data_IF_915309995717
#
_entry.id   IF_915309995717
#
_cell.length_a   1.000
_cell.length_b   1.000
_cell.length_c   1.000
_cell.angle_alpha   90.00
_cell.angle_beta   90.00
_cell.angle_gamma   90.00
#
_symmetry.space_group_name_H-M   'P 1'
#
loop_
_entity.id
_entity.type
_entity.pdbx_description
1 polymer ?
#
# COMPACT_ATOMS: atom_id res chain seq x y z
N UNK A 1 -7.44 -16.83 20.12
CA UNK A 1 -6.45 -16.56 19.36
C UNK A 1 -6.29 -14.75 19.05
N UNK A 2 -5.22 -14.33 19.47
CA UNK A 2 -5.80 -13.05 18.78
C UNK A 2 -5.64 -12.58 17.45
N UNK A 3 -6.17 -11.17 16.82
CA UNK A 3 -6.30 -10.93 15.36
C UNK A 3 -4.74 -10.88 15.23
N UNK A 4 -3.72 -10.65 15.97
CA UNK A 4 -1.97 -10.60 15.71
C UNK A 4 -1.82 -11.82 15.06
N UNK A 5 -1.98 -12.31 16.04
CA UNK A 5 -1.45 -13.93 15.77
C UNK A 5 -2.10 -14.89 14.50
N UNK A 6 -3.16 -14.69 14.18
CA UNK A 6 -3.95 -14.71 12.95
C UNK A 6 -3.37 -14.15 11.63
N UNK A 7 -2.85 -12.83 11.97
CA UNK A 7 -2.12 -11.95 10.68
C UNK A 7 -0.96 -12.67 10.79
N UNK A 8 -0.34 -12.87 11.69
CA UNK A 8 1.11 -13.71 11.46
C UNK A 8 1.13 -14.57 10.88
N UNK A 9 -0.10 -15.19 11.32
CA UNK A 9 0.16 -17.31 10.30
C UNK A 9 -0.09 -16.96 9.20
N UNK A 10 -1.05 -15.96 8.73
CA UNK A 10 -1.34 -15.82 7.13
C UNK A 10 0.15 -15.09 6.47
N UNK A 11 0.60 -13.92 7.02
CA UNK A 11 1.89 -13.19 6.35
C UNK A 11 3.27 -13.74 6.82
N UNK A 12 3.31 -14.12 7.70
CA UNK A 12 4.48 -14.41 8.69
C UNK A 12 4.89 -12.91 9.77
N UNK A 13 5.52 -13.37 10.62
CA UNK A 13 6.01 -12.49 11.38
C UNK A 13 6.91 -11.12 11.01
N UNK A 14 7.36 -11.51 10.29
CA UNK A 14 8.05 -10.12 9.63
C UNK A 14 7.04 -9.23 8.78
N UNK A 15 6.25 -9.27 9.10
CA UNK A 15 5.28 -9.00 7.94
C UNK A 15 4.20 -8.03 8.36
N UNK A 16 3.65 -8.81 9.95
CA UNK A 16 3.04 -7.87 10.90
C UNK A 16 3.61 -7.18 11.81
N UNK A 17 3.56 -5.84 11.53
CA UNK A 17 4.69 -4.85 12.42
C UNK A 17 3.51 -4.13 13.50
N UNK A 18 4.22 -4.21 14.73
CA UNK A 18 3.68 -3.80 16.12
C UNK A 18 4.42 -3.29 16.70
N UNK A 19 4.68 -2.12 17.95
CA UNK A 19 5.30 -1.81 18.97
C UNK A 19 6.17 -0.76 18.05
N UNK A 20 7.14 -0.02 18.40
CA UNK A 20 7.53 0.32 17.27
C UNK A 20 7.82 0.61 15.79
N UNK A 21 7.82 -1.12 15.65
CA UNK A 21 8.06 -0.87 14.43
C UNK A 21 6.90 -0.29 13.00
N UNK A 22 5.84 -0.07 13.98
CA UNK A 22 5.21 0.77 12.83
C UNK A 22 4.93 1.98 12.91
N UNK A 23 6.22 2.73 13.96
CA UNK A 23 6.18 4.70 14.25
C UNK A 23 6.26 5.00 12.36
N UNK A 24 7.00 4.50 11.44
CA UNK A 24 6.92 5.40 9.81
C UNK A 24 5.74 5.21 9.42
N UNK A 25 4.40 4.48 10.37
CA UNK A 25 3.05 4.52 9.32
C UNK A 25 2.05 5.03 10.53
N UNK A 26 2.62 5.71 11.22
CA UNK A 26 1.73 6.42 12.31
C UNK A 26 1.79 8.06 12.24
N UNK A 27 2.04 8.17 11.11
CA UNK A 27 2.42 10.10 10.74
C UNK A 27 1.77 9.99 9.27
N UNK A 28 1.02 11.03 8.94
CA UNK A 28 1.16 11.52 7.51
C UNK A 28 2.52 11.93 6.86
N UNK A 29 2.22 12.88 5.42
CA UNK A 29 3.85 12.93 5.05
C UNK A 29 4.53 14.02 5.94
N UNK A 30 3.84 15.40 6.00
CA UNK A 30 3.79 16.33 6.70
C UNK A 30 4.00 16.26 8.18
N UNK A 31 3.60 15.16 8.70
CA UNK A 31 3.67 14.74 10.38
C UNK A 31 2.81 15.83 11.12
N UNK A 32 1.87 15.82 10.16
CA UNK A 32 0.87 17.30 11.03
C UNK A 32 -0.28 16.26 11.66
N UNK A 33 -0.59 14.84 11.22
CA UNK A 33 -1.91 14.18 11.51
C UNK A 33 -0.81 12.96 11.79
N UNK A 34 -0.82 12.31 13.38
CA UNK A 34 -0.01 11.62 14.22
C UNK A 34 -1.62 10.70 14.21
N UNK A 35 -1.27 9.20 14.59
CA UNK A 35 -2.35 8.24 14.67
C UNK A 35 -1.23 7.10 15.21
N UNK A 36 -2.42 6.07 15.29
CA UNK A 36 -1.75 4.59 16.25
C UNK A 36 -2.68 3.55 16.17
N UNK A 37 -2.27 3.38 14.98
CA UNK A 37 -2.85 1.83 14.02
C UNK A 37 -2.65 0.35 15.07
N UNK A 38 -3.82 -0.58 15.07
CA UNK A 38 -3.27 -1.94 15.86
C UNK A 38 -2.26 -2.47 15.69
N UNK A 39 -1.79 -2.60 14.00
CA UNK A 39 -0.95 -3.32 13.36
C UNK A 39 -0.61 -2.61 11.76
N UNK A 40 0.43 -2.63 11.42
CA UNK A 40 0.85 -2.82 10.03
C UNK A 40 1.22 -3.99 9.46
N UNK A 41 0.00 -4.42 8.29
CA UNK A 41 0.21 -5.43 7.89
C UNK A 41 1.05 -5.07 6.13
N UNK A 42 1.96 -5.72 5.82
CA UNK A 42 2.63 -6.36 4.59
C UNK A 42 2.31 -7.31 3.53
N UNK A 43 1.01 -7.54 2.55
CA UNK A 43 0.55 -8.89 1.97
C UNK A 43 1.95 -8.22 0.94
N UNK A 44 2.24 -9.50 -0.15
CA UNK A 44 2.87 -9.44 -1.39
C UNK A 44 1.76 -10.26 -2.20
N UNK A 45 0.56 -10.50 -2.41
CA UNK A 45 -0.38 -10.74 -3.24
C UNK A 45 -1.82 -10.53 -3.10
N UNK A 46 -2.81 -10.64 -4.04
CA UNK A 46 -3.97 -10.52 -4.04
C UNK A 46 -4.57 -11.35 -2.60
N UNK A 47 -4.18 -12.86 -2.48
CA UNK A 47 -4.56 -13.01 -2.05
C UNK A 47 -4.17 -13.60 -0.18
N UNK A 48 -3.00 -12.98 -0.07
CA UNK A 48 -2.93 -12.26 1.49
C UNK A 48 -3.92 -11.05 1.73
N UNK A 49 -4.03 -10.25 0.92
CA UNK A 49 -4.97 -8.83 0.84
C UNK A 49 -6.00 -9.46 1.19
N UNK A 50 -6.76 -10.37 0.37
CA UNK A 50 -8.24 -11.50 0.71
C UNK A 50 -8.19 -11.71 1.81
N UNK A 51 -7.03 -12.59 2.55
CA UNK A 51 -7.41 -12.70 3.92
C UNK A 51 -7.25 -12.04 4.88
N UNK A 52 -6.37 -10.92 4.83
CA UNK A 52 -5.94 -10.21 6.12
C UNK A 52 -7.99 -9.44 5.70
N UNK A 53 -8.33 -8.93 4.27
CA UNK A 53 -9.41 -8.12 4.84
C UNK A 53 -10.82 -9.42 5.61
N UNK A 54 -11.00 -10.63 5.38
CA UNK A 54 -11.78 -11.39 6.15
C UNK A 54 -11.34 -11.45 7.01
N UNK A 55 -10.25 -11.77 7.71
CA UNK A 55 -9.88 -11.59 9.23
C UNK A 55 -10.10 -10.58 9.95
N UNK A 56 -9.96 -9.80 9.23
CA UNK A 56 -10.34 -7.80 9.91
C UNK A 56 -11.72 -8.01 9.88
N UNK A 57 -12.76 -8.28 9.03
CA UNK A 57 -13.98 -8.39 9.19
C UNK A 57 -14.78 -9.55 10.32
N UNK A 58 -14.12 -10.63 10.31
CA UNK A 58 -14.10 -11.72 11.70
C UNK A 58 -13.56 -11.39 12.84
N UNK A 59 -12.85 -10.15 13.31
CA UNK A 59 -13.03 -9.44 14.38
C UNK A 59 -13.43 -7.97 14.14
N UNK A 60 -14.31 -7.66 13.05
CA UNK A 60 -14.30 -6.45 13.48
C UNK A 60 -13.46 -5.23 13.02
N UNK A 61 -12.77 -4.94 13.06
CA UNK A 61 -11.25 -4.16 12.95
C UNK A 61 -11.40 -3.90 12.15
N UNK A 62 -11.37 -2.01 11.27
CA UNK A 62 -11.18 -1.38 10.07
C UNK A 62 -10.02 -1.59 9.39
N UNK A 63 -9.81 -1.29 8.28
CA UNK A 63 -8.62 -1.62 7.37
C UNK A 63 -8.65 -0.23 6.50
N UNK A 64 -7.30 0.40 6.86
CA UNK A 64 -6.48 1.47 5.85
C UNK A 64 -5.62 1.50 5.04
N UNK A 65 -5.98 1.58 3.38
CA UNK A 65 -4.75 0.92 2.80
C UNK A 65 -3.69 2.00 2.90
N UNK A 66 -2.74 1.89 2.72
CA UNK A 66 -0.99 2.59 2.38
C UNK A 66 -0.33 2.23 1.42
N UNK A 67 -0.61 3.33 0.45
CA UNK A 67 0.54 3.32 -0.56
C UNK A 67 1.95 4.16 -0.55
N UNK A 68 2.25 5.27 -0.48
CA UNK A 68 3.52 5.78 -0.60
C UNK A 68 3.50 6.86 0.41
N UNK A 69 1.97 7.20 1.30
CA UNK A 69 1.83 7.90 2.29
C UNK A 69 1.99 9.34 2.00
N UNK A 70 1.83 9.78 0.78
CA UNK A 70 2.54 11.27 0.29
C UNK A 70 1.19 12.14 -0.02
N UNK A 71 0.36 12.00 0.69
CA UNK A 71 -1.10 12.49 0.68
C UNK A 71 -1.03 13.52 2.23
N UNK A 72 -1.81 14.63 1.60
CA UNK A 72 -1.69 15.72 2.88
C UNK A 72 -2.81 15.87 3.20
N UNK A 73 -3.99 14.98 3.61
CA UNK A 73 -5.46 14.92 4.18
C UNK A 73 -5.67 14.24 4.85
N UNK A 74 -4.76 13.52 5.41
CA UNK A 74 -5.41 12.69 6.48
C UNK A 74 -5.76 11.28 5.92
N UNK A 75 -5.42 10.87 4.61
CA UNK A 75 -6.29 9.36 4.24
C UNK A 75 -5.91 8.52 4.48
N UNK A 76 -4.95 8.46 5.16
CA UNK A 76 -4.03 7.19 5.94
C UNK A 76 -4.17 7.53 7.40
N UNK A 77 -4.80 7.89 8.09
CA UNK A 77 -4.86 7.92 9.11
C UNK A 77 -5.62 6.93 9.72
N UNK A 78 -5.45 5.98 10.83
CA UNK A 78 -5.73 4.24 10.99
C UNK A 78 -5.52 4.54 12.43
N UNK A 79 -6.29 5.11 13.29
CA UNK A 79 -6.09 4.67 14.83
C UNK A 79 -7.51 3.24 14.99
N UNK A 80 -7.17 2.56 15.65
CA UNK A 80 -7.65 1.80 16.06
C UNK A 80 -7.96 0.36 14.58
N UNK A 81 -7.32 0.89 13.46
CA UNK A 81 -7.36 -0.11 11.96
C UNK A 81 -5.84 -0.63 11.87
N UNK A 82 -6.43 -1.54 11.57
CA UNK A 82 -5.37 -2.58 10.00
C UNK A 82 -4.71 -1.42 9.23
N UNK A 83 -3.38 -0.99 9.25
CA UNK A 83 -3.02 -0.54 8.17
C UNK A 83 -2.53 -1.24 7.10
N UNK A 84 -2.82 -1.64 5.85
CA UNK A 84 -2.57 -2.61 5.00
C UNK A 84 -1.29 -1.38 3.99
N UNK A 85 0.13 -2.33 4.26
CA UNK A 85 1.03 -1.51 3.50
C UNK A 85 0.90 -2.28 2.34
N UNK A 86 0.74 -1.54 0.81
CA UNK A 86 0.77 -2.14 -0.44
C UNK A 86 2.52 -2.00 -0.65
N UNK A 87 3.44 -2.14 -0.17
CA UNK A 87 5.04 -1.61 -0.87
C UNK A 87 5.31 -3.25 -1.22
N UNK A 88 4.85 -4.15 -0.56
CA UNK A 88 5.51 -5.64 -1.34
C UNK A 88 4.79 -5.85 -2.44
N UNK A 89 3.65 -4.84 -2.84
CA UNK A 89 2.94 -5.45 -4.47
C UNK A 89 3.12 -4.57 -5.30
N UNK A 90 4.26 -4.79 -5.98
CA UNK A 90 5.50 -3.69 -6.30
C UNK A 90 5.70 -4.40 -7.83
N UNK A 91 4.92 -4.98 -8.22
CA UNK A 91 5.21 -5.58 -9.85
C UNK A 91 4.32 -4.90 -10.89
N UNK A 92 5.29 -4.56 -11.94
CA UNK A 92 4.99 -4.39 -13.75
C UNK A 92 4.87 -5.46 -13.97
N UNK A 93 2.89 -6.03 -13.95
CA UNK A 93 2.74 -7.19 -14.69
C UNK A 93 2.70 -7.78 -15.92
N UNK A 94 2.29 -6.31 -16.89
CA UNK A 94 2.10 -6.44 -18.23
C UNK A 94 2.19 -4.87 -18.53
N UNK A 95 2.82 -4.67 -20.05
CA UNK A 95 2.55 -3.88 -20.98
C UNK A 95 2.15 -4.28 -22.25
N UNK A 96 0.67 -3.66 -22.30
CA UNK A 96 0.24 -4.15 -23.73
C UNK A 96 0.82 -3.01 -24.63
N UNK A 97 1.56 -3.17 -25.26
CA UNK A 97 2.06 -2.01 -26.39
C UNK A 97 0.80 -1.31 -27.22
N UNK A 98 -0.27 -2.25 -28.31
CA UNK A 98 -1.25 -1.85 -29.14
C UNK A 98 -2.27 -0.96 -28.43
N UNK A 99 -2.83 -1.89 -27.32
CA UNK A 99 -3.56 -0.98 -26.58
C UNK A 99 -3.20 -0.20 -25.68
N UNK A 100 -1.82 0.52 -24.93
CA UNK A 100 -1.70 0.97 -24.71
C UNK A 100 -2.41 0.85 -22.86
N UNK A 101 -1.70 -0.41 -22.42
CA UNK A 101 -2.82 -1.10 -21.25
C UNK A 101 -1.46 -1.39 -20.09
N UNK A 102 -0.88 -1.04 -19.07
CA UNK A 102 -0.41 -1.14 -18.17
C UNK A 102 -1.05 -1.46 -17.07
N UNK A 103 -0.91 -3.29 -16.68
CA UNK A 103 -0.79 -4.35 -15.63
C UNK A 103 -0.31 -3.92 -14.42
N UNK A 104 -0.34 -3.52 -13.19
CA UNK A 104 0.71 -3.04 -12.35
C UNK A 104 -0.02 -3.26 -10.70
N UNK A 105 0.33 -3.52 -9.97
CA UNK A 105 0.27 -3.96 -8.45
C UNK A 105 0.08 -2.75 -7.71
N UNK A 106 -0.97 -2.40 -6.82
CA UNK A 106 -1.05 -1.08 -6.22
C UNK A 106 0.25 -0.12 -5.40
N UNK A 107 0.57 -1.50 -5.28
CA UNK A 107 2.48 -0.61 -4.69
C UNK A 107 3.54 0.01 -5.61
N UNK A 108 3.27 0.05 -7.02
CA UNK A 108 4.08 0.18 -8.18
C UNK A 108 4.30 1.72 -7.83
N UNK A 109 5.21 2.27 -7.90
CA UNK A 109 5.54 3.51 -7.38
C UNK A 109 5.29 4.11 -9.42
N UNK A 110 5.32 5.63 -9.08
CA UNK A 110 5.01 6.41 -10.15
C UNK A 110 5.79 6.39 -11.43
N UNK A 111 7.06 6.64 -10.59
CA UNK A 111 8.54 6.92 -11.50
C UNK A 111 8.79 5.60 -12.10
N UNK A 112 8.72 4.75 -11.45
CA UNK A 112 8.93 3.21 -12.13
C UNK A 112 8.39 3.10 -13.70
N UNK A 113 6.97 2.99 -13.06
CA UNK A 113 5.76 3.25 -14.37
C UNK A 113 6.64 4.35 -15.65
N UNK A 114 6.48 5.17 -15.38
CA UNK A 114 7.08 6.52 -16.10
C UNK A 114 8.30 5.97 -17.22
N UNK A 115 9.35 5.49 -16.15
CA UNK A 115 10.36 5.02 -16.88
C UNK A 115 10.07 3.78 -18.06
N UNK A 116 9.28 2.62 -17.31
CA UNK A 116 9.03 1.84 -18.22
C UNK A 116 8.04 2.03 -19.58
N UNK A 117 7.65 2.54 -19.73
CA UNK A 117 6.66 3.26 -20.68
C UNK A 117 7.51 4.15 -21.85
N UNK A 118 8.23 5.00 -20.92
CA UNK A 118 9.10 5.88 -21.99
C UNK A 118 10.16 4.95 -22.50
N UNK A 119 10.95 3.82 -21.96
CA UNK A 119 11.81 2.76 -23.12
C UNK A 119 10.95 1.90 -23.88
N UNK A 120 9.49 2.45 -24.02
CA UNK A 120 8.38 2.00 -25.35
C UNK A 120 7.66 2.67 -26.18
N UNK A 121 7.95 3.97 -26.31
CA UNK A 121 8.03 5.12 -26.75
C UNK A 121 6.45 5.53 -26.07
N UNK A 122 6.08 5.40 -25.46
CA UNK A 122 4.39 5.42 -24.37
C UNK A 122 5.14 6.50 -23.65
N UNK A 123 3.43 7.23 -22.76
CA UNK A 123 3.94 8.25 -21.95
C UNK A 123 2.43 7.93 -20.87
N UNK A 124 2.62 8.10 -19.62
CA UNK A 124 2.03 8.14 -18.71
C UNK A 124 1.21 9.77 -18.09
N UNK A 125 0.43 9.90 -18.29
CA UNK A 125 0.29 11.74 -18.52
C UNK A 125 0.32 11.96 -17.14
N UNK A 126 0.02 11.29 -16.33
CA UNK A 126 0.04 11.92 -14.66
C UNK A 126 1.49 12.03 -14.24
N UNK A 127 1.51 13.25 -13.59
CA UNK A 127 2.91 13.84 -13.29
C UNK A 127 2.84 14.85 -11.99
N UNK A 128 3.20 14.52 -10.76
CA UNK A 128 3.58 15.67 -9.43
C UNK A 128 4.89 15.67 -8.93
N UNK A 129 5.60 16.31 -7.68
CA UNK A 129 6.46 16.38 -7.23
C UNK A 129 6.51 15.29 -6.32
N UNK A 130 5.58 14.34 -5.88
CA UNK A 130 5.94 13.27 -4.75
C UNK A 130 6.01 11.88 -5.78
N UNK A 131 6.32 12.17 -7.06
CA UNK A 131 6.20 11.24 -8.28
C UNK A 131 7.22 9.60 -7.87
N UNK A 132 7.91 10.20 -7.25
CA UNK A 132 9.32 9.24 -6.72
C UNK A 132 8.84 8.47 -5.32
N UNK A 133 7.77 8.55 -4.68
CA UNK A 133 7.34 7.92 -3.80
C UNK A 133 5.09 7.25 -3.52
N UNK A 134 4.87 8.53 -4.45
CA UNK A 134 3.44 7.65 -4.68
C UNK A 134 3.47 7.04 -5.79
N UNK A 135 2.30 5.69 -4.94
CA UNK A 135 2.35 4.48 -5.43
C UNK A 135 0.89 4.35 -6.33
N UNK A 136 0.91 3.56 -7.42
CA UNK A 136 -0.12 3.66 -8.85
C UNK A 136 -1.28 3.25 -7.68
N UNK A 137 -2.03 2.98 -6.61
CA UNK A 137 -2.93 2.17 -6.34
C UNK A 137 -3.54 3.60 -5.46
N UNK A 138 -2.64 4.66 -5.04
CA UNK A 138 -3.28 5.91 -4.07
C UNK A 138 -3.01 7.13 -5.06
N UNK A 139 -2.88 6.95 -6.64
CA UNK A 139 -2.52 7.79 -7.54
C UNK A 139 -3.95 7.63 -8.15
N UNK A 140 -4.54 6.49 -8.15
CA UNK A 140 -5.92 6.21 -9.09
C UNK A 140 -7.18 6.10 -7.98
N UNK A 141 -6.85 5.95 -6.48
CA UNK A 141 -8.09 6.25 -5.51
C UNK A 141 -8.72 7.55 -5.21
#
# INVERSE_FOLDING_TARGET
MSLIEELKKVLGDQNVLTGTDKERYSSDWLGQYRFEPLCVVRPASTEEVSKVVRLAGSFQVNIVPVGGNTGLNGGTHSDDAISISMERMNKICEIRLNSKIAIVEAGVILSNLHQLVNENDLMFPLTFGARGSATMGGVLS
#
